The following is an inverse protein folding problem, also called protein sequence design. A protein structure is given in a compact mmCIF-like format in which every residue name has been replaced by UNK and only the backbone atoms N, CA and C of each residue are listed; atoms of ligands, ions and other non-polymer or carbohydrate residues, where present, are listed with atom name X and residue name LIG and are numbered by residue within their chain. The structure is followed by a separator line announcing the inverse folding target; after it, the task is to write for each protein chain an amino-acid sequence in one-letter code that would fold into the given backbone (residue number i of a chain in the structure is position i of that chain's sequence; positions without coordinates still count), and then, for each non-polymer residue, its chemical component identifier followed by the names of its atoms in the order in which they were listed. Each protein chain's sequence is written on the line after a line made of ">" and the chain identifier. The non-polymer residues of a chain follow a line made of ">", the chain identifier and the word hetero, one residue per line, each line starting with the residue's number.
data_IF_179412886942
#
_entry.id   IF_179412886942
#
_cell.length_a   1.000
_cell.length_b   1.000
_cell.length_c   1.000
_cell.angle_alpha   90.00
_cell.angle_beta   90.00
_cell.angle_gamma   90.00
#
_symmetry.space_group_name_H-M   'P 1'
#
loop_
_entity.id
_entity.type
_entity.pdbx_description
1 polymer ?
#
# COMPACT_ATOMS: atom_id res chain seq x y z
N UNK A 1 -3.63 -9.43 28.29
CA UNK A 1 -3.38 -8.07 28.89
C UNK A 1 -3.80 -6.98 28.20
N UNK A 2 -4.78 -6.53 29.68
CA UNK A 2 -5.14 -5.10 29.61
C UNK A 2 -4.58 -3.97 29.39
N UNK A 3 -4.83 -3.31 28.27
CA UNK A 3 -3.70 -1.89 27.91
C UNK A 3 -4.75 -0.89 28.62
N UNK A 4 -3.79 -0.05 29.55
CA UNK A 4 -4.61 0.98 30.38
C UNK A 4 -4.66 2.17 29.40
N UNK A 5 -5.71 2.52 29.15
CA UNK A 5 -6.32 3.69 28.49
C UNK A 5 -5.43 4.78 28.46
N UNK A 6 -4.88 5.63 28.10
CA UNK A 6 -4.63 6.71 27.69
C UNK A 6 -5.83 7.34 28.03
N UNK A 7 -5.57 8.63 28.53
CA UNK A 7 -6.98 9.21 28.46
C UNK A 7 -7.52 10.26 26.61
N UNK A 8 -8.65 10.20 26.94
CA UNK A 8 -9.17 9.95 25.40
C UNK A 8 -8.97 11.49 24.10
N UNK A 9 -7.95 12.06 24.45
CA UNK A 9 -7.58 13.17 23.77
C UNK A 9 -7.09 12.83 22.96
N UNK A 10 -7.07 13.25 21.80
CA UNK A 10 -6.35 13.28 19.98
C UNK A 10 -5.33 12.83 20.34
N UNK A 11 -4.48 13.76 21.24
CA UNK A 11 -2.91 13.04 21.03
C UNK A 11 -2.31 11.90 21.47
N UNK A 12 -3.26 11.26 22.81
CA UNK A 12 -3.06 9.90 22.72
C UNK A 12 -3.71 9.35 21.70
N UNK A 13 -4.68 8.94 20.96
CA UNK A 13 -5.36 8.23 20.06
C UNK A 13 -4.29 8.67 18.76
N UNK A 14 -3.98 9.22 18.32
CA UNK A 14 -2.22 9.75 17.23
C UNK A 14 -1.52 8.70 17.70
N UNK A 15 -1.14 8.70 19.03
CA UNK A 15 0.02 7.84 19.15
C UNK A 15 -0.70 6.96 19.23
N UNK A 16 -1.32 6.58 19.42
CA UNK A 16 -1.82 4.89 19.51
C UNK A 16 -2.10 4.15 18.64
N UNK A 17 -2.45 4.79 17.30
CA UNK A 17 -2.40 4.33 15.85
C UNK A 17 -1.50 4.18 14.78
N UNK A 18 -0.35 5.05 15.22
CA UNK A 18 1.43 4.84 15.12
C UNK A 18 1.81 3.87 15.65
N UNK A 19 1.49 3.06 16.85
CA UNK A 19 1.71 2.43 17.62
C UNK A 19 1.43 0.47 16.77
N UNK A 20 -0.17 1.03 16.85
CA UNK A 20 -0.81 0.00 16.19
C UNK A 20 -0.46 -0.74 14.62
N UNK A 21 -0.23 0.46 14.18
CA UNK A 21 0.46 0.57 12.66
C UNK A 21 2.07 -0.25 12.67
N UNK A 22 2.54 0.25 13.38
CA UNK A 22 4.04 -0.12 13.46
C UNK A 22 4.22 -1.50 13.84
N UNK A 23 3.04 -2.11 15.32
CA UNK A 23 3.35 -3.33 15.62
C UNK A 23 2.69 -4.41 14.75
N UNK A 24 1.45 -3.85 13.83
CA UNK A 24 1.18 -4.01 12.60
C UNK A 24 2.50 -4.98 11.82
N UNK A 25 3.12 -3.97 11.01
CA UNK A 25 4.23 -3.95 10.46
C UNK A 25 5.07 -5.02 11.11
N UNK A 26 5.69 -4.75 12.19
CA UNK A 26 6.26 -5.54 12.49
C UNK A 26 5.76 -6.94 12.79
N UNK A 27 4.81 -7.54 13.11
CA UNK A 27 4.43 -9.01 13.07
C UNK A 27 4.55 -9.83 11.90
N UNK A 28 4.03 -8.78 10.56
CA UNK A 28 4.44 -8.95 9.27
C UNK A 28 5.67 -9.22 8.89
N UNK A 29 6.56 -8.18 9.45
CA UNK A 29 8.28 -8.51 8.77
C UNK A 29 9.20 -10.11 9.65
N UNK A 30 8.26 -9.89 10.75
CA UNK A 30 8.79 -11.22 11.82
C UNK A 30 8.07 -12.34 11.46
N UNK A 31 7.61 -12.14 11.37
CA UNK A 31 6.50 -13.32 10.04
C UNK A 31 7.36 -13.97 8.86
N UNK A 32 8.22 -13.05 8.14
CA UNK A 32 8.83 -13.58 7.09
C UNK A 32 9.98 -13.81 7.68
N UNK A 33 10.64 -13.92 8.60
CA UNK A 33 12.24 -14.13 8.28
C UNK A 33 11.68 -15.93 8.55
N UNK A 34 11.09 -16.42 8.78
CA UNK A 34 10.81 -17.74 8.76
C UNK A 34 9.70 -18.49 7.92
N UNK A 35 8.86 -18.06 7.51
CA UNK A 35 7.74 -18.51 6.13
C UNK A 35 8.18 -18.96 4.80
N UNK A 36 7.97 -19.88 4.41
CA UNK A 36 8.01 -20.32 3.01
C UNK A 36 7.32 -19.30 2.19
N UNK A 37 7.22 -18.44 2.34
CA UNK A 37 6.60 -16.85 1.42
C UNK A 37 7.76 -15.45 1.83
N UNK A 38 8.39 -15.36 1.40
CA UNK A 38 9.03 -14.11 1.62
C UNK A 38 8.52 -13.23 0.74
N UNK A 39 7.70 -13.32 -0.03
CA UNK A 39 7.05 -12.10 -0.77
C UNK A 39 5.69 -11.36 -0.12
N UNK A 40 5.40 -11.69 1.04
CA UNK A 40 4.30 -11.01 1.96
C UNK A 40 4.22 -10.05 2.30
N UNK A 41 5.42 -9.86 2.87
CA UNK A 41 5.96 -8.48 3.22
C UNK A 41 6.48 -7.58 2.64
N UNK A 42 6.80 -7.62 1.36
CA UNK A 42 7.07 -6.79 -0.40
C UNK A 42 5.95 -6.65 -0.48
N UNK A 43 4.75 -7.25 0.06
CA UNK A 43 3.49 -6.51 -0.23
C UNK A 43 2.66 -5.97 0.17
N UNK A 44 3.30 -5.34 1.49
CA UNK A 44 3.06 -4.37 2.18
C UNK A 44 4.12 -3.27 2.72
N UNK A 45 5.40 -3.13 1.64
CA UNK A 45 6.50 -2.66 1.68
C UNK A 45 6.27 -1.06 1.72
N UNK A 46 5.57 -0.67 0.98
CA UNK A 46 4.96 0.91 0.42
C UNK A 46 3.93 0.86 2.31
N UNK A 47 3.40 0.19 3.15
CA UNK A 47 2.55 1.06 4.10
C UNK A 47 3.74 1.15 4.83
N UNK A 48 4.43 -0.05 4.81
CA UNK A 48 6.03 0.02 6.15
C UNK A 48 6.69 1.27 6.09
N UNK A 49 6.80 1.83 4.70
CA UNK A 49 7.56 3.45 4.31
C UNK A 49 6.84 3.92 4.72
N UNK A 50 5.23 4.26 4.39
CA UNK A 50 4.08 5.04 5.09
C UNK A 50 4.17 5.16 6.61
N UNK A 51 4.16 4.31 7.12
CA UNK A 51 3.52 4.37 8.93
C UNK A 51 5.33 4.93 9.37
N UNK A 52 6.35 4.62 8.79
CA UNK A 52 7.29 5.00 9.26
C UNK A 52 7.80 6.66 8.83
N UNK A 53 7.34 7.20 7.67
CA UNK A 53 7.69 8.18 7.41
C UNK A 53 6.51 9.35 8.33
N UNK A 54 5.06 9.12 8.44
CA UNK A 54 4.04 9.76 9.04
C UNK A 54 4.21 9.69 10.42
N UNK A 55 4.84 8.36 11.40
CA UNK A 55 5.35 8.07 12.34
C UNK A 55 6.10 8.80 12.73
N UNK A 56 7.10 9.00 12.10
CA UNK A 56 8.25 9.96 12.28
C UNK A 56 8.46 11.64 12.58
N UNK A 57 7.17 12.00 11.53
CA UNK A 57 6.61 13.29 11.37
C UNK A 57 6.03 13.87 12.53
N UNK A 58 5.19 13.06 13.02
CA UNK A 58 4.32 12.71 14.36
C UNK A 58 5.55 13.59 15.18
N UNK A 59 6.49 12.48 15.70
CA UNK A 59 7.25 12.45 16.34
C UNK A 59 7.99 13.56 16.40
N UNK A 60 8.40 13.93 15.36
CA UNK A 60 9.00 15.29 15.34
C UNK A 60 8.04 16.46 14.92
N UNK A 61 7.14 16.24 15.47
CA UNK A 61 6.05 17.22 14.74
C UNK A 61 6.39 18.86 15.86
N UNK A 62 6.37 19.86 15.22
CA UNK A 62 6.58 21.64 15.56
C UNK A 62 5.53 21.82 16.79
N UNK A 63 4.48 21.22 16.86
CA UNK A 63 3.29 20.85 17.68
C UNK A 63 3.16 20.46 18.94
N UNK A 64 4.31 21.21 19.77
CA UNK A 64 4.94 21.00 21.36
C UNK A 64 3.67 19.58 21.91
N UNK A 65 2.38 19.87 21.54
CA UNK A 65 1.20 18.60 22.32
C UNK A 65 1.60 17.62 22.04
N UNK A 66 1.78 17.82 20.51
CA UNK A 66 1.52 16.05 19.42
C UNK A 66 2.78 15.52 19.35
N UNK A 67 3.96 16.62 19.40
CA UNK A 67 5.53 15.73 19.40
C UNK A 67 5.94 15.07 20.42
N UNK A 68 6.94 14.04 20.07
CA UNK A 68 7.70 12.77 21.21
C UNK A 68 9.00 13.35 21.34
N UNK A 69 9.77 14.27 21.83
CA UNK A 69 11.10 14.25 21.70
C UNK A 69 12.19 12.74 21.98
N UNK A 70 11.46 12.80 23.02
CA UNK A 70 12.29 10.94 23.61
C UNK A 70 12.22 9.80 22.31
N UNK A 71 10.70 9.64 21.94
CA UNK A 71 11.13 9.67 20.73
C UNK A 71 11.58 9.61 19.68
N UNK A 72 11.39 10.76 19.06
CA UNK A 72 12.45 11.28 18.42
C UNK A 72 13.56 10.91 18.19
N UNK A 73 13.96 11.46 19.63
CA UNK A 73 15.30 11.22 19.45
C UNK A 73 16.15 9.94 19.24
N UNK A 74 15.13 8.77 19.31
CA UNK A 74 15.74 7.18 19.09
C UNK A 74 15.62 6.93 17.70
N UNK A 75 15.01 7.55 16.93
CA UNK A 75 14.55 7.05 15.25
C UNK A 75 15.50 7.63 14.43
N UNK A 76 15.91 6.50 13.58
CA UNK A 76 17.04 6.37 12.86
C UNK A 76 16.92 7.75 11.75
N UNK A 77 18.16 8.63 11.49
CA UNK A 77 17.81 9.52 10.40
C UNK A 77 18.42 8.75 8.87
N UNK A 78 19.07 7.60 9.31
CA UNK A 78 19.46 7.09 7.71
C UNK A 78 18.26 6.57 7.11
N UNK A 79 18.28 6.46 5.72
CA UNK A 79 17.76 6.43 4.39
C UNK A 79 16.13 7.23 4.72
N UNK A 80 16.27 8.69 5.20
CA UNK A 80 14.69 9.34 5.03
C UNK A 80 14.42 9.28 3.30
N UNK A 81 15.65 9.84 2.94
CA UNK A 81 15.17 9.70 0.77
C UNK A 81 14.46 8.80 0.62
N UNK A 82 14.69 7.67 0.80
CA UNK A 82 14.12 6.31 0.47
C UNK A 82 12.78 5.67 1.22
N UNK A 83 12.70 6.09 2.46
CA UNK A 83 11.89 6.08 3.13
C UNK A 83 9.99 6.74 2.44
N UNK A 84 10.70 8.32 2.42
CA UNK A 84 9.96 9.42 1.62
C UNK A 84 9.68 9.00 0.17
N UNK A 85 10.38 7.92 -0.80
CA UNK A 85 10.11 7.50 -2.22
C UNK A 85 9.21 6.48 -1.68
N UNK A 86 9.05 5.59 -1.15
CA UNK A 86 8.80 4.32 -0.55
C UNK A 86 6.82 4.57 -0.11
N UNK A 87 7.09 5.76 0.52
CA UNK A 87 5.38 6.47 0.88
C UNK A 87 4.91 6.82 -0.14
N UNK A 88 5.89 7.47 -1.24
CA UNK A 88 5.09 8.19 -2.48
C UNK A 88 5.00 7.42 -3.52
N UNK A 89 5.58 6.34 -3.37
CA UNK A 89 5.04 4.79 -4.31
C UNK A 89 3.56 4.50 -4.11
N UNK A 90 3.19 4.84 -2.73
CA UNK A 90 1.57 4.07 -2.45
C UNK A 90 0.75 4.64 -3.43
N UNK A 91 1.10 6.51 -3.46
CA UNK A 91 0.02 7.20 -3.59
C UNK A 91 0.00 7.17 -5.88
N UNK A 92 0.59 6.49 -5.92
CA UNK A 92 0.97 6.60 -7.76
C UNK A 92 0.58 7.97 -8.37
N UNK A 93 -0.96 8.14 -9.00
CA UNK A 93 -1.14 9.61 -9.32
C UNK A 93 -1.19 10.56 -8.42
N UNK A 94 -1.50 10.29 -7.12
CA UNK A 94 -2.07 11.68 -5.96
C UNK A 94 -0.86 12.02 -5.60
N UNK A 95 0.28 11.65 -5.87
CA UNK A 95 1.67 12.39 -5.79
C UNK A 95 1.90 13.70 -6.65
N UNK A 96 1.19 14.68 -5.52
CA UNK A 96 1.10 16.38 -6.10
C UNK A 96 2.94 16.60 -6.72
N UNK A 97 3.62 15.91 -6.37
CA UNK A 97 5.39 15.96 -6.43
C UNK A 97 5.90 15.48 -8.35
N UNK A 98 4.61 14.51 -8.34
CA UNK A 98 5.47 13.54 -8.92
C UNK A 98 4.13 13.69 -10.39
N UNK A 99 4.06 14.45 -11.87
CA UNK A 99 3.08 14.84 -12.72
C UNK A 99 3.56 13.64 -13.27
N UNK A 100 2.09 13.03 -14.17
CA UNK A 100 1.55 11.61 -14.44
C UNK A 100 2.14 11.07 -15.28
N UNK A 101 3.38 11.60 -15.99
CA UNK A 101 4.46 11.34 -17.31
C UNK A 101 5.52 10.64 -16.48
N UNK A 102 5.83 11.26 -15.15
CA UNK A 102 7.14 11.02 -14.27
C UNK A 102 6.74 9.24 -13.92
N UNK A 103 5.32 9.54 -13.48
CA UNK A 103 5.47 7.90 -13.28
C UNK A 103 5.43 6.90 -14.57
N UNK A 104 4.88 7.67 -15.32
CA UNK A 104 5.08 6.68 -16.73
C UNK A 104 6.42 5.90 -16.87
N UNK A 105 7.35 7.22 -17.09
CA UNK A 105 9.04 6.91 -16.96
C UNK A 105 9.48 6.32 -16.12
N UNK A 106 8.89 6.49 -15.02
CA UNK A 106 9.95 5.31 -14.47
C UNK A 106 9.13 3.36 -14.66
N UNK A 107 8.21 3.54 -14.88
CA UNK A 107 7.70 2.48 -15.06
C UNK A 107 8.22 1.50 -16.59
N UNK A 108 7.84 2.66 -17.13
CA UNK A 108 9.16 2.20 -18.77
C UNK A 108 10.51 1.81 -18.29
N UNK A 109 10.91 2.94 -17.41
CA UNK A 109 12.20 2.38 -16.65
C UNK A 109 12.71 0.99 -16.30
N UNK A 110 11.53 1.03 -15.27
CA UNK A 110 11.61 -0.94 -14.39
C UNK A 110 11.66 -1.35 -15.13
N UNK A 111 10.49 -1.38 -16.60
CA UNK A 111 10.67 -2.29 -17.10
C UNK A 111 11.32 -2.83 -18.53
N UNK A 112 12.17 -1.83 -18.68
CA UNK A 112 12.92 -1.75 -19.63
C UNK A 112 14.47 -2.86 -19.18
N UNK A 113 14.45 -1.86 -17.74
CA UNK A 113 15.84 -2.83 -17.27
C UNK A 113 15.51 -4.30 -17.02
N UNK A 114 14.41 -4.62 -16.50
CA UNK A 114 13.98 -6.21 -16.42
C UNK A 114 13.92 -7.18 -17.79
N UNK A 115 13.77 -6.26 -18.69
CA UNK A 115 14.23 -6.72 -20.22
C UNK A 115 15.37 -7.48 -20.73
N UNK A 116 16.49 -5.92 -20.40
CA UNK A 116 17.60 -6.15 -20.10
C UNK A 116 18.34 -6.86 -19.58
N UNK A 117 17.82 -7.33 -18.23
CA UNK A 117 18.42 -8.39 -17.63
C UNK A 117 17.84 -9.98 -17.65
N UNK A 118 17.08 -10.23 -17.71
CA UNK A 118 15.72 -11.28 -18.09
C UNK A 118 16.25 -11.89 -19.81
N UNK A 119 15.82 -11.05 -20.37
CA UNK A 119 15.33 -11.68 -22.13
C UNK A 119 17.02 -11.61 -22.57
N UNK A 120 17.02 -12.62 -23.66
CA UNK A 120 18.02 -12.60 -24.49
C UNK A 120 18.83 -13.34 -23.97
N UNK A 121 19.50 -13.94 -23.31
CA UNK A 121 20.19 -14.35 -22.40
C UNK A 121 20.47 -15.89 -22.28
N UNK A 122 19.64 -16.54 -22.95
CA UNK A 122 19.56 -17.76 -23.81
C UNK A 122 20.24 -17.87 -24.95
N UNK A 123 21.24 -18.69 -24.92
CA UNK A 123 21.73 -19.14 -26.14
C UNK A 123 21.14 -19.78 -27.53
N UNK A 124 20.43 -20.84 -26.97
CA UNK A 124 19.72 -21.28 -27.88
C UNK A 124 18.15 -20.46 -28.30
N UNK A 125 18.11 -19.82 -29.55
CA UNK A 125 17.20 -19.57 -30.23
C UNK A 125 15.86 -19.90 -29.95
N UNK A 126 15.92 -21.04 -30.02
CA UNK A 126 14.16 -21.61 -29.40
C UNK A 126 13.63 -21.74 -28.30
N UNK A 127 14.73 -21.51 -27.25
CA UNK A 127 14.41 -22.06 -26.12
C UNK A 127 14.09 -20.30 -25.19
N UNK A 128 14.46 -18.95 -26.30
CA UNK A 128 14.37 -17.76 -25.74
C UNK A 128 12.80 -17.20 -25.92
N UNK A 129 12.17 -18.68 -26.17
CA UNK A 129 10.52 -18.27 -26.22
C UNK A 129 10.05 -18.58 -24.36
N UNK A 130 10.62 -18.97 -23.89
CA UNK A 130 10.55 -19.44 -21.92
C UNK A 130 10.96 -18.80 -21.65
N UNK A 131 11.83 -17.52 -22.46
CA UNK A 131 12.81 -16.67 -21.16
C UNK A 131 11.06 -15.58 -20.70
N UNK A 132 11.84 -14.97 -19.58
CA UNK A 132 10.70 -14.09 -19.00
C UNK A 132 11.17 -13.33 -17.98
N UNK A 133 10.44 -11.66 -18.19
CA UNK A 133 11.16 -10.49 -17.16
C UNK A 133 10.19 -9.92 -16.83
N UNK A 134 8.82 -10.68 -16.59
CA UNK A 134 7.68 -10.27 -15.37
C UNK A 134 7.01 -11.66 -14.59
N UNK A 135 7.95 -11.42 -13.56
CA UNK A 135 8.13 -12.42 -12.55
C UNK A 135 6.22 -12.19 -11.42
N UNK A 136 5.83 -12.95 -12.13
CA UNK A 136 4.26 -12.63 -10.84
C UNK A 136 3.61 -13.75 -9.95
N UNK A 137 3.06 -12.96 -8.76
CA UNK A 137 2.92 -13.84 -7.27
C UNK A 137 1.31 -13.47 -7.64
N UNK A 138 0.79 -14.97 -7.43
CA UNK A 138 -1.04 -14.88 -7.29
C UNK A 138 -1.16 -15.67 -5.87
N UNK A 139 -2.44 -15.22 -5.35
CA UNK A 139 -3.44 -15.89 -4.52
C UNK A 139 -4.27 -16.68 -5.59
N UNK A 140 -4.11 -17.72 -5.76
CA UNK A 140 -5.78 -18.53 -6.75
C UNK A 140 -5.01 -17.72 -7.81
N UNK A 141 -6.16 -17.41 -8.62
CA UNK A 141 -5.87 -16.88 -9.92
C UNK A 141 -5.82 -15.08 -9.99
N UNK A 142 -5.81 -14.32 -8.74
CA UNK A 142 -5.98 -13.01 -8.74
C UNK A 142 -4.26 -12.66 -8.46
N UNK A 143 -3.61 -11.69 -9.11
CA UNK A 143 -2.24 -10.94 -9.32
C UNK A 143 -2.08 -10.23 -7.98
N UNK A 144 -0.98 -10.43 -7.13
CA UNK A 144 -1.13 -9.83 -5.84
C UNK A 144 0.35 -9.01 -6.25
N UNK A 145 1.23 -9.37 -6.83
CA UNK A 145 2.10 -8.51 -7.36
C UNK A 145 2.67 -9.14 -8.71
N UNK A 146 3.79 -7.99 -9.28
CA UNK A 146 5.05 -8.38 -10.57
C UNK A 146 6.04 -7.71 -9.66
N UNK A 147 7.01 -8.12 -10.25
CA UNK A 147 8.44 -7.70 -10.08
C UNK A 147 9.02 -6.62 -10.31
N UNK A 148 8.94 -6.18 -11.24
CA UNK A 148 9.18 -4.49 -11.63
C UNK A 148 8.74 -3.58 -10.42
N UNK A 149 7.07 -4.08 -10.52
CA UNK A 149 6.07 -2.66 -9.51
C UNK A 149 6.96 -2.97 -8.21
N UNK A 150 7.18 -4.34 -8.06
CA UNK A 150 7.93 -4.12 -6.15
C UNK A 150 9.07 -3.36 -6.20
N UNK A 151 9.97 -3.08 -6.67
CA UNK A 151 11.04 -2.43 -6.79
C UNK A 151 10.34 -0.81 -6.82
N UNK A 152 9.47 -0.43 -7.35
CA UNK A 152 8.48 0.97 -7.24
C UNK A 152 8.53 0.86 -5.66
N UNK A 153 7.47 -0.24 -5.62
CA UNK A 153 7.30 -0.05 -3.73
C UNK A 153 8.12 0.06 -2.83
N UNK A 154 9.52 -0.42 -2.99
CA UNK A 154 10.61 -0.28 -2.09
C UNK A 154 11.11 1.20 -2.71
N UNK A 155 10.79 2.46 -3.30
CA UNK A 155 11.32 3.50 -3.63
C UNK A 155 12.40 3.34 -4.26
N UNK A 156 13.04 2.53 -4.28
CA UNK A 156 14.12 2.48 -5.35
C UNK A 156 14.02 3.06 -6.77
N UNK A 157 15.29 3.45 -7.26
CA UNK A 157 15.72 4.31 -8.75
C UNK A 157 15.55 2.77 -10.12
N UNK A 158 15.15 2.89 -11.31
CA UNK A 158 15.24 2.08 -11.81
C UNK A 158 15.92 1.46 -12.66
N UNK A 159 17.53 2.24 -11.64
CA UNK A 159 18.81 1.66 -12.51
C UNK A 159 19.01 0.46 -12.15
N UNK A 160 18.74 -0.19 -10.29
CA UNK A 160 19.27 -0.82 -9.39
C UNK A 160 19.42 -2.58 -10.52
N UNK A 161 20.37 -2.99 -9.80
CA UNK A 161 20.39 -4.51 -10.72
C UNK A 161 19.80 -5.41 -9.77
N UNK A 162 19.38 -6.10 -9.92
CA UNK A 162 18.99 -7.30 -9.02
C UNK A 162 19.98 -7.77 -8.20
N UNK A 163 21.33 -7.77 -7.86
CA UNK A 163 21.95 -8.80 -7.32
C UNK A 163 22.24 -7.33 -5.96
N UNK A 164 22.45 -5.97 -6.83
CA UNK A 164 22.30 -4.93 -6.14
C UNK A 164 20.84 -5.12 -4.88
N UNK A 165 19.59 -5.33 -5.92
CA UNK A 165 18.50 -4.86 -4.78
C UNK A 165 18.63 -6.15 -4.18
N UNK A 166 19.22 -7.10 -3.61
CA UNK A 166 19.08 -8.31 -2.57
C UNK A 166 20.16 -7.18 -0.91
N UNK A 167 21.04 -6.50 -1.42
CA UNK A 167 21.93 -6.08 -0.51
C UNK A 167 21.13 -4.84 0.15
N UNK A 168 20.50 -4.12 -0.75
CA UNK A 168 19.40 -2.96 -0.28
C UNK A 168 18.41 -3.72 0.31
N UNK A 169 17.61 -4.61 -0.28
CA UNK A 169 16.14 -4.97 0.65
C UNK A 169 16.55 -5.19 1.79
N UNK A 170 17.86 -5.90 2.59
CA UNK A 170 18.27 -5.84 3.51
C UNK A 170 18.67 -4.88 4.72
N UNK A 171 19.35 -3.86 3.98
CA UNK A 171 19.70 -2.43 4.23
C UNK A 171 18.07 -2.19 4.70
N UNK A 172 17.05 -1.83 3.67
CA UNK A 172 15.88 -0.78 3.78
C UNK A 172 15.34 -2.31 4.62
N UNK A 173 14.64 -3.56 4.74
CA UNK A 173 14.59 -4.06 5.85
C UNK A 173 15.15 -3.73 7.18
N UNK A 174 16.48 -3.23 7.18
CA UNK A 174 16.90 -3.16 8.85
C UNK A 174 16.53 -1.78 9.39
N UNK A 175 16.55 -0.46 8.23
CA UNK A 175 16.26 0.71 8.67
C UNK A 175 14.59 0.58 8.70
N UNK A 176 13.58 0.13 8.32
CA UNK A 176 12.67 0.02 8.57
C UNK A 176 11.80 -1.00 10.06
N UNK A 177 13.02 -1.93 9.96
CA UNK A 177 12.75 -2.45 11.65
C UNK A 177 13.32 -1.67 12.70
N UNK A 178 14.35 -0.98 12.49
CA UNK A 178 14.49 0.02 13.55
C UNK A 178 13.72 0.70 14.03
N UNK A 179 13.40 1.89 12.98
CA UNK A 179 12.26 2.58 13.12
C UNK A 179 10.85 2.25 13.80
N UNK A 180 10.87 1.03 13.34
CA UNK A 180 9.17 0.58 13.47
C UNK A 180 9.37 0.18 14.95
N UNK A 181 10.21 -0.27 15.17
CA UNK A 181 10.51 -1.10 16.98
C UNK A 181 10.27 0.34 17.96
N UNK A 182 10.82 1.28 17.49
CA UNK A 182 10.88 2.52 18.41
C UNK A 182 9.29 3.16 18.13
N UNK A 183 8.82 3.11 17.04
CA UNK A 183 7.53 3.72 16.89
C UNK A 183 6.33 2.93 16.82
N UNK A 184 6.54 1.45 17.79
CA UNK A 184 5.57 0.85 18.08
C UNK A 184 5.16 1.22 19.90
N UNK A 185 6.01 1.30 20.09
CA UNK A 185 6.36 1.87 21.69
C UNK A 185 5.20 3.68 21.76
N UNK A 186 5.18 4.18 20.54
CA UNK A 186 4.40 5.65 20.33
C UNK A 186 3.66 5.96 21.49
N UNK A 187 2.32 4.82 21.94
CA UNK A 187 1.42 4.30 22.79
C UNK A 187 2.13 4.81 24.28
N UNK A 188 3.61 4.41 25.01
CA UNK A 188 4.46 5.04 26.02
C UNK A 188 4.18 3.56 26.47
N UNK A 189 4.26 1.91 25.67
CA UNK A 189 4.31 1.21 26.57
C UNK A 189 5.33 0.73 25.58
N UNK A 190 6.38 -0.42 26.27
CA UNK A 190 7.77 -1.25 25.86
C UNK A 190 7.22 -2.16 25.21
N UNK A 191 7.87 -2.16 23.69
CA UNK A 191 7.15 -2.99 22.72
C UNK A 191 8.47 -4.21 22.82
N UNK A 192 7.68 -5.49 22.67
CA UNK A 192 8.67 -6.99 22.82
C UNK A 192 7.66 -7.24 21.65
N UNK A 193 8.84 -7.37 20.44
CA UNK A 193 8.47 -7.70 18.97
C UNK A 193 8.01 -9.43 19.42
N UNK A 194 6.79 -9.78 18.85
CA UNK A 194 5.93 -10.74 19.15
C UNK A 194 5.10 -11.42 17.73
N UNK A 195 5.53 -12.50 17.78
CA UNK A 195 4.67 -13.28 16.23
C UNK A 195 3.30 -13.67 16.82
N UNK A 196 2.16 -13.13 16.53
CA UNK A 196 0.92 -13.23 16.68
C UNK A 196 0.48 -13.44 15.41
N UNK A 197 0.69 -13.21 14.06
CA UNK A 197 0.42 -13.82 13.20
C UNK A 197 0.51 -15.39 12.97
N UNK A 198 -0.96 -15.89 11.70
CA UNK A 198 -0.59 -16.99 11.50
C UNK A 198 -1.34 -17.37 10.15
N UNK A 199 -0.27 -17.95 9.16
CA UNK A 199 -0.81 -17.75 7.47
C UNK A 199 -1.25 -19.11 6.90
N UNK A 200 -1.88 -20.12 8.54
CA UNK A 200 -2.51 -21.25 8.39
C UNK A 200 -3.60 -20.89 7.04
N UNK A 201 -4.31 -19.75 6.88
CA UNK A 201 -5.33 -19.67 6.22
C UNK A 201 -4.66 -18.86 4.86
N UNK A 202 -3.85 -18.08 5.04
CA UNK A 202 -2.96 -17.60 3.73
C UNK A 202 -2.70 -18.95 2.32
N UNK A 203 -1.98 -19.71 2.63
CA UNK A 203 -1.79 -20.87 2.22
C UNK A 203 -0.70 -19.93 1.13
N UNK A 204 -0.53 -21.05 -0.17
CA UNK A 204 0.84 -20.89 -0.95
C UNK A 204 0.44 -19.34 -1.59
N UNK A 205 1.47 -18.67 -1.87
CA UNK A 205 1.24 -17.68 -3.61
C UNK A 205 2.07 -18.37 -4.34
N UNK A 206 1.31 -18.35 -5.53
CA UNK A 206 1.54 -19.35 -7.08
C UNK A 206 2.33 -17.95 -7.74
N UNK A 207 3.67 -18.47 -7.98
CA UNK A 207 4.53 -17.64 -8.58
C UNK A 207 5.18 -18.35 -10.44
N UNK A 208 5.40 -17.46 -10.95
CA UNK A 208 5.51 -17.95 -12.45
C UNK A 208 5.84 -16.43 -13.50
N UNK A 209 6.97 -16.64 -14.34
CA UNK A 209 7.24 -15.72 -14.99
C UNK A 209 6.99 -15.61 -16.10
N UNK A 210 6.31 -14.48 -16.81
CA UNK A 210 6.12 -14.28 -18.05
C UNK A 210 6.61 -13.01 -18.61
N UNK A 211 6.63 -12.80 -19.91
CA UNK A 211 7.24 -12.29 -21.08
C UNK A 211 6.14 -10.91 -20.87
N UNK A 212 6.99 -9.81 -20.42
CA UNK A 212 5.95 -8.86 -20.19
C UNK A 212 5.26 -7.96 -21.54
N UNK A 213 5.77 -8.17 -22.63
CA UNK A 213 5.41 -7.71 -23.88
C UNK A 213 3.82 -8.26 -24.22
N UNK A 214 4.44 -10.27 -24.00
CA UNK A 214 2.86 -10.81 -24.75
C UNK A 214 2.06 -10.65 -23.21
N UNK A 215 2.01 -10.27 -22.19
CA UNK A 215 1.43 -10.33 -21.01
C UNK A 215 0.24 -9.38 -20.99
N UNK A 216 1.05 -7.74 -21.43
CA UNK A 216 0.52 -6.33 -21.27
C UNK A 216 -0.07 -6.20 -22.54
N UNK A 217 0.62 -6.96 -23.71
CA UNK A 217 -0.18 -6.83 -24.82
C UNK A 217 -1.79 -7.45 -24.65
N UNK A 218 -2.08 -8.42 -23.82
CA UNK A 218 -3.66 -8.73 -23.58
C UNK A 218 -4.31 -8.49 -22.78
N UNK A 219 -4.08 -7.37 -21.82
CA UNK A 219 -4.04 -6.53 -21.06
C UNK A 219 -4.77 -5.14 -20.76
N UNK A 220 -5.71 -4.88 -20.08
CA UNK A 220 -6.41 -3.44 -20.37
C UNK A 220 -6.47 -3.09 -21.43
N UNK A 221 -7.09 -1.61 -21.78
CA UNK A 221 -7.58 -1.53 -23.52
C UNK A 221 -6.24 -1.77 -24.19
N UNK A 222 -6.90 -1.84 -25.40
CA UNK A 222 -5.67 -1.75 -26.26
C UNK A 222 -4.31 -0.18 -26.73
N UNK A 223 -5.61 0.16 -26.63
CA UNK A 223 -4.74 1.96 -26.76
C UNK A 223 -3.81 2.23 -25.79
N UNK A 224 -3.60 2.09 -24.48
CA UNK A 224 -2.64 1.93 -23.36
C UNK A 224 -1.34 2.01 -23.80
N UNK A 225 -0.49 2.50 -23.45
CA UNK A 225 0.78 2.44 -23.62
C UNK A 225 1.20 1.37 -22.19
N UNK A 226 1.97 0.49 -22.75
CA UNK A 226 2.78 -0.44 -21.62
C UNK A 226 3.18 -0.12 -20.54
N UNK A 227 3.90 1.38 -20.38
CA UNK A 227 3.87 1.71 -19.09
C UNK A 227 2.83 2.59 -18.23
N UNK A 228 1.48 2.49 -18.47
CA UNK A 228 0.05 2.84 -17.67
C UNK A 228 -0.43 1.47 -17.45
N UNK A 229 -0.19 0.41 -18.98
CA UNK A 229 -0.52 -0.67 -18.02
C UNK A 229 0.09 -2.06 -17.19
N UNK A 230 1.40 -0.95 -16.93
CA UNK A 230 2.38 -1.50 -15.65
C UNK A 230 1.49 -0.99 -15.01
N UNK A 231 1.14 0.29 -14.44
CA UNK A 231 0.95 1.05 -13.58
C UNK A 231 -0.61 -0.36 -12.96
N UNK A 232 -1.51 0.10 -14.17
CA UNK A 232 -2.67 -0.80 -13.92
C UNK A 232 -2.23 -2.22 -13.22
N UNK A 233 -1.38 -3.18 -14.06
CA UNK A 233 -1.02 -4.41 -13.10
C UNK A 233 -0.72 -3.76 -11.51
N UNK A 234 -0.06 -3.14 -11.25
CA UNK A 234 -0.03 -2.58 -10.04
C UNK A 234 -0.88 -2.61 -9.16
N UNK A 235 -1.55 -1.62 -9.47
CA UNK A 235 -2.93 -1.29 -9.29
C UNK A 235 -3.89 -2.81 -8.53
N UNK A 236 -4.06 -2.91 -9.82
CA UNK A 236 -4.80 -4.82 -9.64
C UNK A 236 -3.67 -5.87 -8.63
N UNK A 237 -2.53 -5.67 -8.62
CA UNK A 237 -1.78 -5.91 -7.41
C UNK A 237 -2.13 -5.53 -6.20
N UNK A 238 -1.60 -4.33 -5.96
CA UNK A 238 -2.44 -4.10 -4.53
C UNK A 238 -3.80 -4.16 -4.21
N UNK A 239 -4.77 -3.96 -4.52
CA UNK A 239 -6.07 -4.43 -4.24
C UNK A 239 -6.26 -5.85 -4.05
N UNK A 240 -5.43 -6.47 -5.02
CA UNK A 240 -5.93 -8.26 -4.79
C UNK A 240 -5.19 -8.53 -3.30
N UNK A 241 -3.76 -7.81 -3.36
CA UNK A 241 -2.88 -7.59 -2.19
C UNK A 241 -3.93 -7.37 -0.41
N UNK A 242 -4.21 -6.88 -0.96
CA UNK A 242 -5.49 -5.89 0.36
C UNK A 242 -6.95 -6.72 0.53
N UNK A 243 -7.32 -7.38 -0.55
CA UNK A 243 -8.66 -7.97 -0.59
C UNK A 243 -8.24 -9.85 -0.24
N UNK A 244 -7.13 -10.54 -0.75
CA UNK A 244 -7.06 -11.52 -0.69
C UNK A 244 -5.83 -12.19 0.39
N UNK A 245 -5.17 -11.15 0.66
CA UNK A 245 -3.92 -11.38 1.15
C UNK A 245 -3.75 -10.66 2.82
N UNK A 246 -3.95 -9.65 2.85
CA UNK A 246 -4.30 -9.05 4.38
C UNK A 246 -5.55 -9.65 5.15
N UNK A 247 -6.22 -9.84 4.77
CA UNK A 247 -7.44 -11.13 6.33
C UNK A 247 -6.95 -11.85 6.82
N UNK A 248 -5.49 -12.22 6.48
CA UNK A 248 -4.63 -13.36 7.06
C UNK A 248 -3.67 -13.07 7.84
N UNK A 249 -3.42 -11.63 7.67
CA UNK A 249 -2.36 -10.40 8.34
C UNK A 249 -3.25 -9.71 8.72
N UNK A 250 -4.55 -9.78 9.56
CA UNK A 250 -5.13 -8.50 10.36
C UNK A 250 -5.69 -8.90 11.61
N UNK A 251 -5.77 -9.95 12.04
CA UNK A 251 -5.93 -10.88 13.16
C UNK A 251 -5.25 -10.02 14.73
N UNK A 252 -5.99 -9.04 15.07
CA UNK A 252 -5.13 -8.59 16.41
C UNK A 252 -4.77 -7.06 15.88
N UNK A 253 -4.76 -6.81 14.57
CA UNK A 253 -4.36 -5.59 14.09
C UNK A 253 -5.72 -5.15 13.36
N UNK A 254 -6.45 -5.45 13.26
CA UNK A 254 -7.99 -4.79 12.78
C UNK A 254 -7.98 -3.45 12.17
N UNK A 255 -7.79 -2.64 13.42
CA UNK A 255 -7.88 -1.15 12.81
C UNK A 255 -6.66 -0.87 11.91
N UNK A 256 -5.22 -1.31 11.90
CA UNK A 256 -4.31 -1.07 11.08
C UNK A 256 -4.60 -1.66 9.26
N UNK A 257 -4.75 -2.59 9.37
CA UNK A 257 -5.93 -3.49 8.44
C UNK A 257 -6.54 -2.51 7.98
N UNK A 258 -7.91 -2.18 8.13
CA UNK A 258 -8.81 -1.10 7.69
C UNK A 258 -8.18 0.18 7.35
N UNK A 259 -7.19 0.78 7.54
CA UNK A 259 -6.21 2.35 7.90
C UNK A 259 -5.73 1.84 6.43
N UNK A 260 -4.93 0.47 6.16
CA UNK A 260 -3.90 0.27 4.93
C UNK A 260 -4.83 -0.16 3.95
N UNK A 261 -6.47 -0.86 3.88
CA UNK A 261 -7.43 -0.65 3.39
C UNK A 261 -7.70 0.10 2.39
N UNK A 262 -8.23 1.83 3.58
CA UNK A 262 -8.77 2.64 2.67
C UNK A 262 -7.62 3.34 2.50
N UNK A 263 -6.20 3.63 2.32
CA UNK A 263 -5.74 4.27 2.05
C UNK A 263 -5.13 3.43 0.44
N UNK A 264 -4.88 2.42 0.45
CA UNK A 264 -4.65 1.72 -0.74
C UNK A 264 -5.75 1.43 -1.93
N UNK A 265 -7.22 1.16 -1.33
CA UNK A 265 -8.62 1.32 -2.30
C UNK A 265 -8.90 2.85 -2.70
N UNK A 266 -8.39 4.02 -1.66
CA UNK A 266 -8.71 5.04 -2.76
C UNK A 266 -7.63 5.60 -3.55
N UNK A 267 -6.63 5.20 -3.23
CA UNK A 267 -4.68 5.71 -4.09
C UNK A 267 -5.08 4.65 -5.27
N UNK A 268 -5.55 3.78 -5.52
CA UNK A 268 -5.67 2.60 -6.18
C UNK A 268 -6.90 2.98 -7.14
N UNK A 269 -7.92 3.35 -6.95
CA UNK A 269 -9.17 3.99 -7.43
C UNK A 269 -9.18 4.98 -8.44
N UNK A 270 -8.38 6.02 -7.39
CA UNK A 270 -7.93 7.67 -7.77
C UNK A 270 -7.18 7.37 -8.91
N UNK A 271 -6.23 6.46 -9.23
CA UNK A 271 -5.48 6.19 -10.01
C UNK A 271 -6.19 5.40 -11.50
N UNK A 272 -7.31 5.09 -11.32
CA UNK A 272 -8.16 4.72 -12.12
C UNK A 272 -8.56 5.79 -13.02
N UNK A 273 -9.23 7.34 -12.11
CA UNK A 273 -9.96 8.41 -12.11
C UNK A 273 -8.85 9.18 -13.06
N UNK A 274 -7.46 9.05 -12.70
CA UNK A 274 -6.12 10.06 -13.74
C UNK A 274 -6.07 9.36 -14.91
N UNK A 275 -5.84 7.98 -14.91
CA UNK A 275 -5.94 7.38 -16.44
C UNK A 275 -6.77 7.45 -17.23
N UNK A 276 -7.76 7.40 -16.86
CA UNK A 276 -9.02 7.55 -17.61
C UNK A 276 -9.14 8.95 -18.05
N UNK A 277 -8.88 9.74 -17.06
CA UNK A 277 -8.70 11.63 -17.54
C UNK A 277 -7.84 12.09 -18.71
N UNK A 278 -6.62 11.15 -18.17
CA UNK A 278 -5.11 11.72 -18.90
C UNK A 278 -4.64 11.14 -19.79
N UNK A 279 -5.63 9.36 -20.68
CA UNK A 279 -5.23 8.89 -21.43
C UNK A 279 -7.09 8.09 -21.91
N UNK A 280 -8.15 9.48 -22.29
CA UNK A 280 -9.22 8.43 -22.30
C UNK A 280 -9.36 7.21 -23.78
N UNK A 281 -9.65 5.99 -22.74
CA UNK A 281 -10.28 4.94 -23.70
C UNK A 281 -11.34 5.53 -24.29
N UNK A 282 -11.55 4.55 -25.68
CA UNK A 282 -12.75 4.13 -26.50
C UNK A 282 -13.38 3.38 -25.38
N UNK A 283 -15.06 3.55 -25.61
CA UNK A 283 -15.88 2.70 -25.13
C UNK A 283 -15.78 1.29 -24.86
N UNK A 284 -16.01 0.50 -24.28
CA UNK A 284 -15.52 -1.15 -24.13
C UNK A 284 -16.41 -1.26 -22.96
N UNK A 285 -16.55 -2.59 -23.11
CA UNK A 285 -17.34 -3.57 -21.82
C UNK A 285 -16.39 -2.79 -20.23
N UNK A 286 -15.05 -2.72 -20.00
CA UNK A 286 -14.49 -2.67 -18.88
C UNK A 286 -14.32 -1.30 -19.29
N UNK A 287 -14.17 -0.41 -20.08
CA UNK A 287 -14.17 1.21 -19.79
C UNK A 287 -15.25 1.82 -18.85
N UNK A 288 -16.22 1.20 -19.74
CA UNK A 288 -17.48 1.78 -19.11
C UNK A 288 -17.89 1.10 -17.45
N UNK A 289 -17.52 -0.24 -17.47
CA UNK A 289 -17.64 -0.33 -16.19
C UNK A 289 -16.42 -0.09 -15.45
N UNK A 290 -14.95 0.43 -15.54
CA UNK A 290 -14.42 1.45 -14.97
C UNK A 290 -15.23 2.65 -14.81
N UNK A 291 -15.65 3.43 -15.58
CA UNK A 291 -16.87 4.37 -15.57
C UNK A 291 -17.99 4.28 -14.74
N UNK A 292 -18.24 3.60 -14.48
CA UNK A 292 -19.19 2.96 -14.01
C UNK A 292 -19.29 3.08 -12.36
N UNK A 293 -18.08 2.37 -11.72
CA UNK A 293 -17.25 2.82 -10.99
C UNK A 293 -17.26 3.50 -10.10
N UNK A 294 -16.23 4.68 -10.75
CA UNK A 294 -15.97 6.15 -10.80
C UNK A 294 -17.41 6.98 -10.89
N UNK A 295 -18.85 6.90 -10.99
CA UNK A 295 -19.91 6.96 -11.05
C UNK A 295 -20.45 6.41 -10.22
N UNK A 296 -20.18 5.91 -9.17
CA UNK A 296 -20.44 4.77 -8.03
C UNK A 296 -21.13 5.33 -6.57
N UNK A 297 -22.12 6.12 -6.37
CA UNK A 297 -22.67 6.50 -5.11
C UNK A 297 -21.82 6.00 -4.14
N UNK A 298 -21.16 4.77 -3.66
CA UNK A 298 -20.35 4.41 -3.03
C UNK A 298 -18.65 5.25 -2.83
N UNK A 299 -18.09 4.81 -4.25
CA UNK A 299 -17.02 6.18 -4.49
C UNK A 299 -17.13 7.56 -4.38
N UNK A 300 -18.27 7.97 -4.49
CA UNK A 300 -18.78 9.55 -4.32
C UNK A 300 -18.56 9.81 -3.22
N UNK A 301 -19.10 8.84 -2.18
CA UNK A 301 -18.86 9.04 -0.87
C UNK A 301 -17.99 9.13 -0.22
N UNK A 302 -16.79 8.08 -0.90
CA UNK A 302 -15.31 7.91 -0.56
C UNK A 302 -14.88 9.20 -0.75
N UNK A 303 -15.07 9.47 -1.60
CA UNK A 303 -14.26 10.89 -2.13
C UNK A 303 -14.92 12.20 -1.81
N UNK A 304 -16.19 12.38 -0.97
CA UNK A 304 -16.67 13.50 0.04
C UNK A 304 -15.84 13.94 0.69
N UNK A 305 -16.12 15.35 1.22
CA UNK A 305 -15.53 16.11 1.98
C UNK A 305 -15.11 15.10 3.22
N UNK A 306 -16.36 14.51 3.82
CA UNK A 306 -15.95 13.47 4.88
C UNK A 306 -15.10 12.18 4.94
N UNK A 307 -15.08 11.54 3.44
CA UNK A 307 -14.20 10.56 3.25
C UNK A 307 -13.28 10.60 2.59
N UNK A 308 -12.63 11.78 2.20
CA UNK A 308 -10.93 12.83 2.11
C UNK A 308 -10.76 12.88 3.68
N UNK A 309 -10.98 12.98 4.94
CA UNK A 309 -10.73 13.12 6.06
C UNK A 309 -10.59 12.33 6.60
N UNK A 310 -11.48 10.94 6.62
CA UNK A 310 -11.34 9.70 6.61
C UNK A 310 -9.66 8.96 6.25
N UNK A 311 -9.35 9.15 5.11
CA UNK A 311 -8.30 8.84 4.37
C UNK A 311 -7.45 9.34 4.87
N UNK A 312 -7.81 10.79 5.22
CA UNK A 312 -6.14 11.42 5.67
C UNK A 312 -6.15 10.98 6.95
N UNK A 313 -7.08 10.36 7.79
CA UNK A 313 -6.97 9.96 9.31
C UNK A 313 -5.97 8.71 9.21
N UNK A 314 -6.27 7.73 7.88
CA UNK A 314 -5.86 6.82 7.88
C UNK A 314 -3.96 6.71 7.33
N UNK A 315 -3.65 7.94 7.10
CA UNK A 315 -2.94 8.47 6.44
C UNK A 315 -1.79 8.92 6.90
N UNK A 316 -2.20 9.91 7.71
CA UNK A 316 -1.66 10.92 8.78
C UNK A 316 -2.12 10.64 10.10
N UNK A 317 -1.32 11.07 10.70
CA UNK A 317 -1.72 10.54 12.28
C UNK A 317 -1.67 11.57 12.89
N UNK A 318 -1.55 12.92 12.85
CA UNK A 318 -1.54 14.28 13.85
C UNK A 318 -3.08 14.44 13.08
N UNK A 319 -3.85 14.57 14.21
CA UNK A 319 -5.23 14.88 13.94
C UNK A 319 -5.33 16.55 14.46
N UNK A 320 -5.25 16.93 13.75
CA UNK A 320 -5.46 18.75 13.22
C UNK A 320 -7.33 19.31 12.88
N UNK A 321 -7.58 18.68 12.51
CA UNK A 321 -9.28 18.76 12.46
C UNK A 321 -10.12 19.08 13.67
N UNK A 322 -11.14 20.16 13.56
CA UNK A 322 -12.06 20.07 14.75
C UNK A 322 -12.47 18.92 14.82
N UNK A 323 -13.06 18.10 15.67
CA UNK A 323 -13.68 16.77 15.88
C UNK A 323 -15.20 17.59 16.34
N UNK A 324 -16.52 16.59 15.97
CA UNK A 324 -17.56 17.39 16.06
C UNK A 324 -17.97 16.28 17.77
N UNK A 325 -17.48 15.44 18.12
CA UNK A 325 -17.45 14.75 19.12
C UNK A 325 -16.35 14.07 19.70
N UNK A 326 -16.27 13.89 21.11
CA UNK A 326 -15.41 12.78 21.58
C UNK A 326 -15.30 12.00 21.40
N UNK A 327 -13.82 11.72 20.92
CA UNK A 327 -13.23 10.19 20.50
C UNK A 327 -13.74 8.99 21.42
N UNK A 328 -14.17 7.84 21.01
CA UNK A 328 -14.54 6.64 21.49
C UNK A 328 -13.80 5.53 22.01
N UNK A 329 -12.89 4.89 22.47
CA UNK A 329 -12.21 4.33 22.39
C UNK A 329 -13.26 2.41 22.88
N UNK A 330 -14.15 2.55 23.04
CA UNK A 330 -15.04 1.52 22.58
C UNK A 330 -15.29 1.35 21.25
N UNK A 331 -15.35 2.13 19.71
CA UNK A 331 -15.59 2.18 18.64
C UNK A 331 -14.13 1.36 17.72
N UNK A 332 -14.26 1.30 17.04
CA UNK A 332 -13.05 1.00 15.62
C UNK A 332 -12.67 2.54 15.57
N UNK A 333 -11.49 2.10 14.96
CA UNK A 333 -10.35 3.47 15.30
C UNK A 333 -10.82 4.35 15.94
N UNK A 334 -11.37 4.03 17.14
CA UNK A 334 -11.41 4.99 18.44
C UNK A 334 -12.77 5.76 18.14
N UNK A 335 -13.79 5.71 17.26
CA UNK A 335 -14.67 6.46 16.80
C UNK A 335 -14.38 7.53 16.53
N UNK A 336 -13.02 7.74 15.91
CA UNK A 336 -12.73 8.74 14.79
C UNK A 336 -13.34 9.20 13.32
N UNK A 337 -14.22 8.35 12.89
CA UNK A 337 -14.62 8.07 11.14
C UNK A 337 -16.43 9.06 12.06
N UNK A 338 -17.00 8.67 12.98
CA UNK A 338 -17.81 9.63 13.67
C UNK A 338 -17.97 11.13 13.82
N UNK A 339 -16.62 10.99 14.65
CA UNK A 339 -15.98 12.00 15.29
C UNK A 339 -15.35 13.26 14.22
N UNK A 340 -15.73 13.14 12.99
CA UNK A 340 -15.04 13.90 11.87
C UNK A 340 -16.61 14.82 11.63
N UNK A 341 -16.25 15.90 10.76
CA UNK A 341 -17.40 16.25 10.02
C UNK A 341 -17.71 15.53 9.22
N UNK A 342 -19.15 15.56 8.72
CA UNK A 342 -19.87 15.06 8.21
C UNK A 342 -20.12 14.05 8.80
N UNK A 343 -20.13 13.48 9.73
CA UNK A 343 -20.00 12.25 10.64
C UNK A 343 -20.77 10.70 10.18
N UNK A 344 -20.14 9.64 9.43
CA UNK A 344 -20.72 8.51 8.82
C UNK A 344 -20.29 7.52 9.84
N UNK A 345 -21.09 6.73 10.15
CA UNK A 345 -20.59 5.68 10.82
C UNK A 345 -19.52 4.50 10.10
N UNK A 346 -18.44 3.87 10.74
CA UNK A 346 -17.91 3.17 10.51
C UNK A 346 -18.13 2.30 9.99
N UNK A 347 -19.45 1.49 10.39
CA UNK A 347 -20.01 0.62 9.58
C UNK A 347 -20.58 0.85 7.84
N UNK A 348 -20.96 2.45 7.97
CA UNK A 348 -21.51 2.63 6.47
C UNK A 348 -20.43 2.99 5.32
N UNK A 349 -19.14 3.62 6.33
CA UNK A 349 -18.33 4.03 5.55
C UNK A 349 -17.19 2.37 5.10
N UNK A 350 -17.43 1.54 5.84
CA UNK A 350 -16.87 0.21 5.69
C UNK A 350 -17.12 -0.56 4.20
N UNK A 351 -19.17 -0.54 4.83
CA UNK A 351 -19.84 -0.87 3.48
C UNK A 351 -19.28 -0.42 2.08
N UNK A 352 -19.06 0.60 2.29
CA UNK A 352 -18.87 1.86 0.67
C UNK A 352 -17.56 1.39 0.35
N UNK A 353 -16.14 1.13 1.20
CA UNK A 353 -15.19 0.73 1.02
C UNK A 353 -14.96 -0.72 0.66
N UNK A 354 -15.64 -1.72 0.66
CA UNK A 354 -16.16 -2.86 0.95
C UNK A 354 -16.40 -3.32 -0.84
N UNK A 355 -17.31 -2.31 -0.56
CA UNK A 355 -18.34 -2.43 -2.12
C UNK A 355 -17.31 -2.12 -3.18
N UNK A 356 -16.72 -1.07 -3.48
CA UNK A 356 -15.60 -0.10 -4.21
C UNK A 356 -14.55 -1.10 -4.63
N UNK A 357 -14.22 -1.92 -3.68
CA UNK A 357 -13.07 -2.72 -3.46
C UNK A 357 -13.03 -3.74 -4.50
N UNK A 358 -14.12 -4.12 -3.78
CA UNK A 358 -14.77 -5.72 -4.52
C UNK A 358 -14.80 -5.25 -6.37
N UNK A 359 -15.35 -4.47 -6.07
CA UNK A 359 -15.92 -4.01 -7.84
C UNK A 359 -14.38 -3.57 -8.17
N UNK A 360 -13.74 -2.82 -7.70
CA UNK A 360 -12.13 -2.37 -8.61
C UNK A 360 -11.66 -3.48 -8.75
N UNK A 361 -11.20 -4.66 -7.93
CA UNK A 361 -10.01 -5.88 -7.84
C UNK A 361 -10.88 -6.33 -8.77
N UNK A 362 -12.38 -6.69 -9.24
CA UNK A 362 -13.19 -7.89 -10.56
C UNK A 362 -12.65 -6.99 -11.59
N UNK A 363 -13.20 -5.72 -11.86
CA UNK A 363 -13.03 -5.15 -13.20
C UNK A 363 -11.28 -5.51 -13.50
N UNK A 364 -10.16 -5.39 -12.81
CA UNK A 364 -8.70 -5.10 -13.21
C UNK A 364 -8.32 -6.57 -13.76
N UNK A 365 -9.26 -7.65 -12.89
CA UNK A 365 -8.58 -8.89 -12.63
C UNK A 365 -9.21 -9.33 -14.32
N UNK A 366 -10.66 -8.68 -14.40
CA UNK A 366 -11.17 -9.67 -16.08
C UNK A 366 -11.05 -8.35 -16.99
N UNK A 367 -10.67 -7.53 -16.81
CA UNK A 367 -9.73 -6.47 -17.57
C UNK A 367 -8.44 -7.17 -19.03
N UNK A 368 -9.28 -7.72 -19.95
CA UNK A 368 -8.54 -7.89 -21.12
C UNK A 368 -8.87 -6.86 -22.50
N UNK A 369 -7.66 -6.96 -23.24
CA UNK A 369 -7.79 -6.31 -24.57
C UNK A 369 -8.39 -6.82 -25.44
#
# INVERSE_FOLDING_TARGET
>A
MTVAHLPNHPISVARQMVAEDARWIADVLLFAGRASEPIVPLLFVGHAGRIVYEGTALARSKTKAVADPALAARLPSSHDDLIERARHATKLFDDTSRPYEVLLSHMDADLAQARQEFLGNTPFRWARRFEGDLGMFRRGRRLVAVTPTLSYRMGEPPETSAVDLAAKVLSVSTAYGQAISVLAESAGHPYAATRTLSLKHLGYLSHRDRRSDKYLSRRFDASYAEPLKLVLTHVAGELNALRYVLPSLAVGHEDAAFRATVVGVYHAVSALEHADKEQPAPASRHVDRMRALLGSPEWQRLISPHGKLVRNRSMHYEIRNKLTSPLNPAQPMNGIIEALPGGRSYVDYLADLTAVHIEASDLLHYWRS
#
